data_IF_789439353607
#
_entry.id   IF_789439353607
#
_cell.length_a   1.000
_cell.length_b   1.000
_cell.length_c   1.000
_cell.angle_alpha   90.00
_cell.angle_beta   90.00
_cell.angle_gamma   90.00
#
_symmetry.space_group_name_H-M   'P 1'
#
loop_
_entity.id
_entity.type
_entity.pdbx_description
1 polymer ?
#
# COMPACT_ATOMS: atom_id res chain seq x y z
N UNK A 1 6.38 6.69 -10.48
CA UNK A 1 5.10 6.92 -10.01
C UNK A 1 5.46 6.68 -8.47
N UNK A 2 6.18 5.65 -7.70
CA UNK A 2 6.19 5.85 -6.03
C UNK A 2 6.81 7.21 -6.04
N UNK A 3 7.58 7.32 -6.12
CA UNK A 3 8.16 8.97 -6.01
C UNK A 3 7.63 10.13 -5.49
N UNK A 4 6.71 10.10 -6.76
CA UNK A 4 5.78 10.93 -6.54
C UNK A 4 4.16 11.00 -5.35
N UNK A 5 4.32 9.02 -5.39
CA UNK A 5 3.13 9.13 -4.16
C UNK A 5 4.19 9.47 -2.85
N UNK A 6 5.45 8.92 -2.75
CA UNK A 6 5.76 8.76 -1.56
C UNK A 6 5.75 10.88 -0.96
N UNK A 7 6.07 11.83 -2.33
CA UNK A 7 6.20 13.30 -2.11
C UNK A 7 5.05 13.50 -1.47
N UNK A 8 3.97 13.31 -2.35
CA UNK A 8 2.87 13.92 -2.09
C UNK A 8 1.71 13.18 -0.70
N UNK A 9 2.44 11.66 -0.08
CA UNK A 9 2.03 11.40 0.95
C UNK A 9 2.57 12.01 2.19
N UNK A 10 3.57 12.45 2.38
CA UNK A 10 4.85 12.72 3.22
C UNK A 10 4.78 14.42 3.02
N UNK A 11 4.83 14.83 2.43
CA UNK A 11 4.69 16.51 1.96
C UNK A 11 2.93 17.37 2.13
N UNK A 12 2.16 16.24 1.72
CA UNK A 12 0.51 16.91 1.49
C UNK A 12 1.11 17.43 0.15
N UNK A 13 -0.53 18.21 -0.17
CA UNK A 13 -0.75 19.05 -0.73
C UNK A 13 -1.01 18.60 -2.29
N UNK A 14 -0.94 18.97 -3.90
CA UNK A 14 -0.88 18.60 -4.86
C UNK A 14 0.43 17.73 -5.00
N UNK A 15 -0.50 16.76 -6.36
CA UNK A 15 0.46 15.47 -6.62
C UNK A 15 1.37 15.96 -7.48
N UNK A 16 2.52 15.66 -7.49
CA UNK A 16 3.45 16.62 -8.41
C UNK A 16 3.43 15.80 -9.74
N UNK A 17 3.22 16.71 -10.80
CA UNK A 17 3.78 16.69 -12.24
C UNK A 17 5.24 15.62 -12.50
N UNK A 18 5.67 16.03 -11.65
CA UNK A 18 7.48 15.53 -12.07
C UNK A 18 7.89 15.60 -10.79
N UNK A 19 8.86 14.89 -10.86
CA UNK A 19 10.00 14.79 -9.84
C UNK A 19 11.12 14.37 -10.08
N UNK A 20 12.24 15.08 -10.28
CA UNK A 20 13.77 15.01 -10.64
C UNK A 20 14.49 13.65 -10.54
N UNK A 21 15.49 13.51 -11.14
CA UNK A 21 16.12 12.27 -10.52
C UNK A 21 16.90 12.02 -9.22
N UNK A 22 17.16 13.21 -8.97
CA UNK A 22 17.64 13.34 -7.75
C UNK A 22 16.71 13.43 -6.55
N UNK A 23 15.91 13.74 -6.75
CA UNK A 23 14.06 13.76 -5.46
C UNK A 23 13.63 12.56 -5.83
N UNK A 24 14.01 11.92 -7.26
CA UNK A 24 13.20 10.34 -7.09
C UNK A 24 14.18 9.60 -5.85
N UNK A 25 15.92 9.59 -6.40
CA UNK A 25 16.43 8.90 -5.16
C UNK A 25 16.23 9.42 -3.66
N UNK A 26 15.70 10.43 -3.54
CA UNK A 26 15.33 11.20 -1.92
C UNK A 26 14.09 10.44 -1.35
N UNK A 27 13.03 10.25 -2.34
CA UNK A 27 11.80 10.30 -1.76
C UNK A 27 11.63 8.21 -2.13
N UNK A 28 12.42 8.34 -2.76
CA UNK A 28 12.21 6.41 -2.77
C UNK A 28 12.70 5.91 -1.54
N UNK A 29 13.87 6.26 -0.60
CA UNK A 29 14.61 6.02 0.36
C UNK A 29 13.84 6.56 1.73
N UNK A 30 12.80 7.21 1.35
CA UNK A 30 11.63 6.93 2.78
C UNK A 30 10.70 6.21 2.93
N UNK A 31 10.76 5.16 2.23
CA UNK A 31 10.03 4.15 2.41
C UNK A 31 10.65 3.07 2.18
N UNK A 32 9.47 1.99 2.44
CA UNK A 32 9.81 0.61 2.91
C UNK A 32 9.42 -0.42 1.80
N UNK A 33 9.74 -0.93 1.10
CA UNK A 33 9.19 -2.10 0.29
C UNK A 33 9.15 -3.50 0.70
N UNK A 34 8.25 -4.15 0.87
CA UNK A 34 7.98 -5.71 0.70
C UNK A 34 6.87 -6.68 -0.18
N UNK A 35 7.85 -7.25 -0.59
CA UNK A 35 7.23 -8.07 -1.32
C UNK A 35 6.55 -9.79 -0.31
N UNK A 36 4.98 -9.64 -1.14
CA UNK A 36 4.73 -10.72 -0.39
C UNK A 36 5.18 -11.98 -0.38
N UNK A 37 5.89 -12.12 -2.17
CA UNK A 37 6.70 -13.40 -2.77
C UNK A 37 8.18 -13.28 -2.53
N UNK A 38 8.58 -14.12 -1.54
CA UNK A 38 9.94 -13.47 -1.35
C UNK A 38 11.28 -14.53 -2.15
N UNK A 39 10.41 -14.75 -3.50
CA UNK A 39 11.17 -15.58 -4.34
C UNK A 39 11.20 -14.92 -5.58
N UNK A 40 12.41 -15.22 -6.60
CA UNK A 40 12.14 -14.68 -7.77
C UNK A 40 11.15 -15.53 -8.52
N UNK A 41 10.26 -14.99 -9.72
CA UNK A 41 9.28 -14.93 -10.30
C UNK A 41 9.61 -14.77 -11.79
N UNK A 42 8.48 -15.15 -12.78
CA UNK A 42 8.26 -15.15 -13.91
C UNK A 42 8.30 -13.54 -14.53
N UNK A 43 8.06 -13.46 -15.71
CA UNK A 43 7.83 -11.98 -15.94
C UNK A 43 6.50 -11.54 -15.66
N UNK A 44 5.24 -12.16 -15.66
CA UNK A 44 3.87 -12.23 -15.53
C UNK A 44 3.80 -11.84 -13.47
N UNK A 45 2.88 -11.88 -13.24
CA UNK A 45 3.02 -12.62 -11.27
C UNK A 45 1.61 -12.98 -11.77
N UNK A 46 1.44 -14.24 -11.09
CA UNK A 46 0.71 -15.14 -10.79
C UNK A 46 0.02 -15.18 -9.55
N UNK A 47 -1.29 -14.56 -9.34
CA UNK A 47 -1.88 -14.43 -8.44
C UNK A 47 -1.85 -15.83 -7.34
N UNK A 48 -2.25 -16.98 -7.77
CA UNK A 48 -2.00 -18.16 -7.03
C UNK A 48 -1.15 -18.48 -6.18
N UNK A 49 -0.30 -18.20 -7.52
CA UNK A 49 1.42 -18.50 -6.38
C UNK A 49 1.86 -17.46 -5.55
N UNK A 50 1.42 -16.12 -5.58
CA UNK A 50 1.35 -14.65 -4.44
C UNK A 50 0.68 -15.69 -3.18
N UNK A 51 -0.31 -15.67 -3.16
CA UNK A 51 -1.32 -16.21 -2.08
C UNK A 51 -0.49 -16.83 -1.61
N UNK A 52 -0.23 -18.59 -1.45
CA UNK A 52 0.58 -19.91 -1.56
C UNK A 52 1.77 -18.98 -0.99
N UNK A 53 2.63 -18.32 -1.19
CA UNK A 53 3.93 -17.85 -0.95
C UNK A 53 3.54 -16.66 0.44
N UNK A 54 2.32 -16.14 0.69
CA UNK A 54 1.98 -15.27 1.49
C UNK A 54 1.57 -15.74 2.51
N UNK A 55 0.98 -17.07 2.49
CA UNK A 55 0.62 -17.64 3.27
C UNK A 55 1.72 -18.81 3.99
N UNK A 56 2.70 -19.52 3.32
CA UNK A 56 3.45 -20.02 3.75
C UNK A 56 4.29 -18.79 4.65
N UNK A 57 4.72 -17.75 3.97
CA UNK A 57 5.87 -17.21 4.75
C UNK A 57 5.33 -15.77 5.60
N UNK A 58 3.65 -16.13 6.17
CA UNK A 58 3.15 -15.06 7.06
C UNK A 58 4.18 -14.34 7.99
N UNK A 59 4.83 -15.49 8.74
CA UNK A 59 5.07 -15.02 10.13
C UNK A 59 6.04 -14.02 9.65
N UNK A 60 7.25 -14.16 8.91
CA UNK A 60 8.00 -13.37 8.25
C UNK A 60 7.37 -11.73 7.74
N UNK A 61 6.98 -11.76 6.92
CA UNK A 61 6.00 -10.85 6.28
C UNK A 61 5.30 -10.38 7.76
N UNK A 62 4.45 -10.80 8.31
CA UNK A 62 4.42 -9.91 9.65
C UNK A 62 5.57 -9.33 10.73
N UNK A 63 5.96 -9.99 10.98
CA UNK A 63 7.52 -9.80 11.49
C UNK A 63 8.02 -8.24 10.74
N UNK A 64 8.58 -8.24 9.70
CA UNK A 64 8.87 -7.56 8.91
C UNK A 64 8.08 -6.54 8.88
N UNK A 65 7.30 -6.09 9.04
CA UNK A 65 5.77 -5.21 8.99
C UNK A 65 5.91 -4.61 10.74
N UNK A 66 5.82 -5.52 11.39
CA UNK A 66 6.10 -4.87 13.11
C UNK A 66 7.51 -4.33 12.97
N UNK A 67 8.52 -4.79 12.36
CA UNK A 67 9.80 -4.49 12.50
C UNK A 67 9.92 -2.80 12.13
N UNK A 68 8.82 -2.53 10.86
CA UNK A 68 9.04 -0.92 9.81
C UNK A 68 8.33 0.08 11.02
N UNK A 69 7.92 -0.82 11.61
CA UNK A 69 6.59 0.47 12.27
C UNK A 69 6.03 1.37 11.34
N UNK A 70 5.48 1.24 10.36
CA UNK A 70 5.10 2.11 9.29
C UNK A 70 3.76 2.93 9.66
N UNK A 71 3.72 4.14 9.17
CA UNK A 71 2.66 4.84 9.58
C UNK A 71 1.52 4.78 8.33
N UNK A 72 1.94 3.92 7.44
CA UNK A 72 0.58 3.87 6.39
C UNK A 72 1.53 2.77 5.62
N UNK A 73 0.59 1.51 5.40
CA UNK A 73 0.63 0.43 4.20
C UNK A 73 -0.45 0.55 2.91
N UNK A 74 0.45 0.73 1.82
CA UNK A 74 0.10 1.19 0.34
C UNK A 74 -0.23 -0.30 -0.24
N UNK A 75 -0.94 -1.00 -0.87
CA UNK A 75 -0.64 -2.52 -0.54
C UNK A 75 -0.86 -2.54 -2.93
N UNK A 76 -0.64 -2.36 -3.27
CA UNK A 76 -0.21 -2.66 -4.78
C UNK A 76 -0.94 -3.64 -5.51
N UNK A 77 -1.49 -3.24 -6.22
CA UNK A 77 -2.22 -4.71 -7.18
C UNK A 77 -3.85 -4.51 -6.44
N UNK A 78 -4.75 -4.39 -7.06
CA UNK A 78 -6.47 -4.35 -6.61
C UNK A 78 -6.85 -5.84 -7.23
N UNK A 79 -7.76 -5.91 -6.43
CA UNK A 79 -8.46 -7.07 -6.66
C UNK A 79 -8.93 -8.36 -5.34
N UNK A 80 -9.60 -8.78 -5.70
CA UNK A 80 -10.35 -9.76 -4.61
C UNK A 80 -8.95 -11.02 -4.30
N UNK A 81 -8.41 -11.39 -3.36
CA UNK A 81 -7.15 -12.19 -2.78
C UNK A 81 -5.75 -11.29 -3.21
N UNK A 82 -5.65 -10.21 -3.51
CA UNK A 82 -4.35 -9.47 -3.37
C UNK A 82 -4.02 -8.79 -1.94
N UNK A 83 -2.80 -8.22 -2.54
CA UNK A 83 -1.87 -7.96 -1.20
C UNK A 83 -2.75 -7.27 -0.32
N UNK A 84 -3.51 -6.68 -0.24
CA UNK A 84 -4.10 -6.02 0.82
C UNK A 84 -5.46 -7.27 1.54
N UNK A 85 -6.05 -7.51 0.56
CA UNK A 85 -6.82 -9.19 0.42
C UNK A 85 -5.97 -10.55 1.35
N UNK A 86 -4.27 -10.61 1.21
CA UNK A 86 -3.60 -11.69 1.96
C UNK A 86 -3.13 -10.95 3.15
N UNK A 87 -2.80 -9.67 2.97
CA UNK A 87 -2.67 -9.14 4.32
C UNK A 87 -3.72 -9.36 5.85
N UNK A 88 -4.99 -9.22 5.02
CA UNK A 88 -6.21 -9.21 5.88
C UNK A 88 -6.64 -10.35 6.24
N UNK A 89 -6.40 -11.58 5.77
CA UNK A 89 -7.13 -12.47 5.55
C UNK A 89 -6.25 -13.44 5.94
N UNK A 90 -4.86 -13.11 6.09
CA UNK A 90 -3.65 -14.56 5.70
C UNK A 90 -2.25 -13.75 6.84
N UNK A 91 -2.30 -13.09 6.92
CA UNK A 91 -0.75 -12.32 7.31
C UNK A 91 -1.45 -11.68 8.72
N UNK A 92 -2.11 -10.91 8.78
CA UNK A 92 -2.46 -9.95 10.42
C UNK A 92 -3.59 -10.36 10.68
N UNK A 93 -4.12 -11.58 10.78
CA UNK A 93 -4.82 -11.97 11.59
C UNK A 93 -5.26 -12.47 13.02
N UNK A 94 -4.17 -12.57 13.76
CA UNK A 94 -3.57 -12.35 15.20
C UNK A 94 -3.58 -10.81 15.70
N UNK A 95 -3.89 -9.79 14.70
CA UNK A 95 -4.05 -8.65 15.38
C UNK A 95 -5.41 -7.70 14.95
N UNK A 96 -5.33 -7.11 16.09
CA UNK A 96 -6.46 -5.87 16.19
C UNK A 96 -6.88 -5.39 14.97
N UNK A 97 -7.96 -5.37 14.19
CA UNK A 97 -8.23 -5.19 13.08
C UNK A 97 -9.73 -4.55 12.90
N UNK A 98 -9.59 -2.96 11.94
CA UNK A 98 -11.05 -2.77 11.58
C UNK A 98 -11.99 -3.67 10.79
N UNK A 99 -13.35 -3.48 10.31
CA UNK A 99 -13.42 -3.97 9.30
C UNK A 99 -13.12 -3.31 7.74
N UNK A 100 -13.34 -3.89 6.87
CA UNK A 100 -12.69 -3.25 5.77
C UNK A 100 -13.98 -1.92 5.50
N UNK A 101 -13.37 -0.41 4.98
CA UNK A 101 -13.75 0.12 4.38
C UNK A 101 -14.09 0.50 2.82
N UNK A 102 -15.31 -0.19 2.42
CA UNK A 102 -15.60 0.13 0.94
C UNK A 102 -16.08 1.67 0.23
N UNK A 103 -15.58 2.44 0.45
CA UNK A 103 -15.74 3.99 0.36
C UNK A 103 -16.41 3.62 -1.75
N UNK A 104 -17.98 4.08 -1.86
CA UNK A 104 -18.03 4.65 -3.11
C UNK A 104 -17.01 4.68 -4.50
N UNK A 105 -16.50 6.02 -3.68
CA UNK A 105 -15.05 6.45 -4.92
C UNK A 105 -13.75 6.52 -4.69
N UNK A 106 -13.51 5.86 -3.59
CA UNK A 106 -12.10 5.54 -3.30
C UNK A 106 -11.75 4.08 -3.25
N UNK A 107 -10.36 4.44 -2.56
CA UNK A 107 -9.96 2.67 -2.13
C UNK A 107 -10.43 2.21 -1.14
N UNK A 108 -10.73 0.51 -1.22
CA UNK A 108 -10.70 -0.18 -0.42
C UNK A 108 -9.48 -0.15 1.17
N UNK A 109 -9.97 0.32 2.27
CA UNK A 109 -8.75 -0.21 3.46
C UNK A 109 -9.57 -0.78 4.51
N UNK A 110 -8.46 -0.62 5.48
CA UNK A 110 -8.82 -0.70 6.81
C UNK A 110 -7.36 -0.46 7.59
N UNK A 111 -7.75 -0.91 8.86
CA UNK A 111 -6.62 -0.43 9.98
C UNK A 111 -6.20 -1.78 10.31
N UNK A 112 -4.61 -1.83 11.42
CA UNK A 112 -5.07 -2.55 12.39
C UNK A 112 -4.12 -1.93 13.12
N UNK A 113 -3.80 -2.10 14.40
CA UNK A 113 -2.78 -1.86 15.61
C UNK A 113 -1.78 -2.56 15.43
N UNK A 114 -0.37 -1.41 16.26
CA UNK A 114 0.65 -1.84 16.19
C UNK A 114 1.33 -0.96 17.46
N UNK A 115 1.54 -1.13 18.84
CA UNK A 115 1.56 0.06 19.96
C UNK A 115 0.41 0.96 20.10
N UNK A 116 -0.61 0.13 20.36
CA UNK A 116 -1.96 1.24 20.22
C UNK A 116 -2.03 2.30 19.47
N UNK A 117 -0.76 1.54 18.09
CA UNK A 117 -1.45 3.03 16.92
C UNK A 117 -2.20 2.45 15.63
N UNK A 118 -3.32 2.91 15.01
CA UNK A 118 -3.81 2.47 14.21
C UNK A 118 -2.97 2.90 12.53
N UNK A 119 -2.56 1.70 12.12
CA UNK A 119 -1.77 1.63 11.02
C UNK A 119 -2.59 1.59 9.54
N UNK A 120 -3.37 2.39 8.65
CA UNK A 120 -3.96 2.19 7.84
C UNK A 120 -3.46 1.14 6.60
N UNK A 121 -3.79 0.19 6.13
CA UNK A 121 -3.77 -0.37 5.56
C UNK A 121 -4.63 -0.27 3.91
N UNK A 122 -4.12 0.78 2.70
CA UNK A 122 -4.53 1.06 1.63
C UNK A 122 -4.20 -0.02 0.48
N UNK A 123 -5.58 -0.49 -0.39
CA UNK A 123 -5.72 -1.54 -1.11
C UNK A 123 -5.52 -0.78 -2.71
N UNK A 124 -4.41 -0.46 -3.56
CA UNK A 124 -3.91 0.68 -4.10
C UNK A 124 -3.65 -0.40 -5.41
N UNK A 125 -3.66 1.02 -6.78
CA UNK A 125 -2.94 0.40 -8.08
C UNK A 125 -1.52 -0.13 -8.05
N UNK A 126 -0.98 -0.98 -9.05
CA UNK A 126 -0.20 -1.65 -9.48
C UNK A 126 0.56 0.03 -9.58
N UNK A 127 2.25 0.37 -9.23
CA UNK A 127 2.79 1.15 -9.97
C UNK A 127 3.22 1.49 -11.43
N UNK A 128 2.68 0.38 -11.65
CA UNK A 128 3.44 0.67 -13.28
C UNK A 128 1.83 0.49 -14.10
N UNK A 129 0.73 0.54 -13.56
CA UNK A 129 -0.39 0.62 -14.39
C UNK A 129 -0.67 1.68 -15.12
N UNK A 130 -0.31 1.91 -16.31
CA UNK A 130 -0.64 3.19 -16.86
C UNK A 130 -1.80 3.23 -17.67
N UNK A 131 -2.42 4.59 -16.36
CA UNK A 131 -3.52 5.22 -16.45
C UNK A 131 -3.29 6.70 -16.73
N UNK A 132 -3.51 7.36 -18.34
CA UNK A 132 -3.60 8.34 -18.77
C UNK A 132 -3.27 9.48 -17.13
N UNK A 133 -3.05 10.54 -17.57
CA UNK A 133 -2.36 11.70 -16.38
C UNK A 133 -3.79 11.90 -15.70
N UNK A 134 -4.57 12.39 -16.25
CA UNK A 134 -5.72 12.32 -15.95
C UNK A 134 -6.79 11.77 -14.66
N UNK A 135 -6.61 10.54 -14.74
CA UNK A 135 -7.27 9.34 -13.94
C UNK A 135 -6.38 9.14 -12.48
N UNK A 136 -4.94 9.75 -12.67
CA UNK A 136 -4.69 9.67 -11.65
C UNK A 136 -4.49 11.18 -10.60
N UNK A 137 -5.20 12.30 -11.19
CA UNK A 137 -5.27 13.62 -10.69
C UNK A 137 -6.80 13.47 -10.16
N UNK A 138 -8.10 12.65 -10.68
CA UNK A 138 -8.87 12.10 -10.47
C UNK A 138 -9.12 11.57 -8.89
N UNK A 139 -8.28 11.00 -8.80
CA UNK A 139 -8.11 9.62 -7.59
C UNK A 139 -7.17 9.78 -6.71
N UNK A 140 -6.05 10.83 -7.04
CA UNK A 140 -5.34 11.50 -5.85
C UNK A 140 -6.23 12.66 -4.77
N UNK A 141 -7.30 13.29 -5.63
CA UNK A 141 -8.09 14.48 -4.50
C UNK A 141 -8.78 13.24 -3.64
N UNK A 142 -9.32 12.11 -4.46
CA UNK A 142 -9.70 11.23 -2.98
C UNK A 142 -9.28 10.70 -1.85
N UNK A 143 -7.93 10.81 -2.19
CA UNK A 143 -6.98 10.85 -1.13
C UNK A 143 -6.72 11.83 0.05
N UNK A 144 -6.23 12.72 -0.48
CA UNK A 144 -6.27 14.06 0.65
C UNK A 144 -7.61 13.50 1.56
N UNK A 145 -8.57 13.25 0.73
CA UNK A 145 -9.67 13.08 1.82
C UNK A 145 -9.80 11.82 2.60
N UNK A 146 -8.79 11.12 2.01
CA UNK A 146 -8.47 9.57 3.05
C UNK A 146 -7.97 10.34 4.48
N UNK A 147 -6.73 11.10 3.88
CA UNK A 147 -5.80 11.49 5.14
C UNK A 147 -6.40 12.50 5.92
N UNK A 148 -7.10 13.30 5.20
CA UNK A 148 -8.07 14.02 6.21
C UNK A 148 -9.03 13.29 6.85
N UNK A 149 -9.67 12.35 6.42
CA UNK A 149 -10.74 11.78 7.70
C UNK A 149 -9.92 10.59 8.47
N UNK A 150 -8.40 10.58 8.24
CA UNK A 150 -8.02 9.88 9.02
C UNK A 150 -7.19 10.45 10.23
N UNK A 151 -6.96 11.74 10.57
CA UNK A 151 -6.37 12.46 11.61
C UNK A 151 -5.22 12.31 11.59
N UNK A 152 -4.27 11.82 10.14
CA UNK A 152 -2.82 11.46 10.09
C UNK A 152 -2.30 12.90 10.37
#
# INVERSE_FOLDING_TARGET
>A
NIARWTKALIEGGEYPHYVSKTDKSYWVKKIAFLNLKKVGGGAKANKDEISEYAIRDKKFIKEQILLYNPDVIICCGRGQGKNADLLYNEVLTDLNRSEWKKPIKTYNWFTFEINNKDIPVISFVHPQMWGGHDRFKEKYNDRLDIKANLSL
#
